data_IF_853447223213
#
_entry.id   IF_853447223213
#
_cell.length_a   1.000
_cell.length_b   1.000
_cell.length_c   1.000
_cell.angle_alpha   90.00
_cell.angle_beta   90.00
_cell.angle_gamma   90.00
#
_symmetry.space_group_name_H-M   'P 1'
#
loop_
_entity.id
_entity.type
_entity.pdbx_description
1 polymer ?
#
# COMPACT_ATOMS: atom_id res chain seq x y z
N UNK A 1 38.19 7.42 5.97
CA UNK A 1 37.02 8.40 6.03
C UNK A 1 36.20 9.09 5.38
N UNK A 2 37.05 8.99 4.19
CA UNK A 2 36.05 9.29 2.64
C UNK A 2 35.17 7.97 2.25
N UNK A 3 35.93 7.05 1.93
CA UNK A 3 34.55 5.66 2.00
C UNK A 3 33.61 5.67 2.87
N UNK A 4 33.39 5.80 4.09
CA UNK A 4 32.73 5.66 4.78
C UNK A 4 31.19 6.43 4.55
N UNK A 5 31.88 8.25 4.78
CA UNK A 5 31.24 9.15 4.39
C UNK A 5 30.76 8.78 3.17
N UNK A 6 31.37 8.45 1.89
CA UNK A 6 30.71 8.02 0.49
C UNK A 6 29.55 7.16 0.81
N UNK A 7 30.02 5.59 1.41
CA UNK A 7 29.05 5.02 2.10
C UNK A 7 27.87 5.00 2.23
N UNK A 8 27.97 6.37 3.48
CA UNK A 8 26.55 6.72 3.77
C UNK A 8 25.66 7.56 3.55
N UNK A 9 26.20 8.46 3.05
CA UNK A 9 26.21 9.55 2.23
C UNK A 9 25.36 9.49 0.68
N UNK A 10 25.99 8.19 -0.08
CA UNK A 10 25.77 7.99 -0.91
C UNK A 10 25.10 7.05 -1.72
N UNK A 11 26.22 5.33 -1.05
CA UNK A 11 24.96 4.06 -1.65
C UNK A 11 24.28 4.14 -0.74
N UNK A 12 24.18 4.00 0.51
CA UNK A 12 23.04 3.86 1.51
C UNK A 12 21.73 4.19 0.89
N UNK A 13 21.58 5.37 0.53
CA UNK A 13 20.66 6.54 0.13
C UNK A 13 19.93 5.91 -1.23
N UNK A 14 20.93 5.50 -1.81
CA UNK A 14 20.70 4.92 -3.50
C UNK A 14 19.95 3.63 -2.81
N UNK A 15 20.83 2.70 -2.31
CA UNK A 15 19.77 1.45 -2.40
C UNK A 15 18.69 1.47 -1.46
N UNK A 16 18.68 2.35 -0.48
CA UNK A 16 17.58 2.89 0.10
C UNK A 16 16.27 3.30 -0.95
N UNK A 17 16.48 4.23 -1.72
CA UNK A 17 15.55 4.92 -2.35
C UNK A 17 15.24 3.84 -3.77
N UNK A 18 16.60 3.19 -4.50
CA UNK A 18 15.89 2.11 -5.65
C UNK A 18 16.02 1.03 -5.28
N UNK A 19 16.24 0.56 -4.66
CA UNK A 19 16.37 -1.06 -4.50
C UNK A 19 15.25 -1.60 -3.14
N UNK A 20 15.31 -1.08 -1.82
CA UNK A 20 14.44 -1.44 -0.76
C UNK A 20 13.31 -1.64 -1.50
N UNK A 21 12.54 -0.55 -2.42
CA UNK A 21 10.98 -0.16 -2.56
C UNK A 21 10.93 -1.83 -3.67
N UNK A 22 11.94 -2.50 -4.57
CA UNK A 22 11.80 -3.35 -5.59
C UNK A 22 11.94 -4.63 -4.19
N UNK A 23 12.82 -4.71 -3.91
CA UNK A 23 13.04 -5.78 -2.85
C UNK A 23 11.92 -6.35 -2.15
N UNK A 24 11.32 -5.03 -1.54
CA UNK A 24 10.22 -5.22 -0.64
C UNK A 24 9.10 -6.14 -1.28
N UNK A 25 8.58 -4.82 -2.89
CA UNK A 25 7.31 -5.58 -3.28
C UNK A 25 7.47 -7.01 -3.74
N UNK A 26 8.68 -7.34 -4.43
CA UNK A 26 9.24 -8.63 -4.64
C UNK A 26 8.78 -9.81 -4.02
N UNK A 27 9.59 -9.83 -2.80
CA UNK A 27 9.37 -10.46 -1.07
C UNK A 27 7.62 -10.31 -1.01
N UNK A 28 6.56 -9.52 -0.95
CA UNK A 28 5.63 -9.06 -0.50
C UNK A 28 4.68 -10.66 -2.03
N UNK A 29 5.68 -9.93 -2.98
CA UNK A 29 4.58 -10.46 -3.85
C UNK A 29 4.45 -12.28 -3.75
N UNK A 30 5.84 -12.72 -2.92
CA UNK A 30 6.58 -14.32 -2.71
C UNK A 30 5.35 -14.66 -1.10
N UNK A 31 5.25 -13.88 -0.27
CA UNK A 31 4.99 -13.60 0.90
C UNK A 31 3.22 -13.03 1.51
N UNK A 32 2.68 -13.71 1.27
CA UNK A 32 1.41 -13.04 1.75
C UNK A 32 1.05 -13.16 2.93
N UNK A 33 0.22 -12.43 3.95
CA UNK A 33 -0.32 -12.92 4.94
C UNK A 33 -2.10 -12.18 4.74
N UNK A 34 -2.88 -12.70 5.98
CA UNK A 34 -4.40 -12.26 5.88
C UNK A 34 -4.37 -11.57 7.32
N UNK A 35 -4.37 -10.34 7.22
CA UNK A 35 -4.51 -9.63 8.23
C UNK A 35 -6.11 -9.05 7.96
N UNK A 36 -6.96 -9.28 9.63
CA UNK A 36 -7.82 -8.79 9.81
C UNK A 36 -7.94 -7.47 10.69
N UNK A 37 -8.47 -6.16 10.25
CA UNK A 37 -8.93 -5.05 10.43
C UNK A 37 -9.97 -4.09 10.32
N UNK A 38 -10.34 -3.20 11.14
CA UNK A 38 -11.57 -2.40 11.64
C UNK A 38 -11.87 -1.56 10.50
N UNK A 39 -12.54 -1.05 9.18
CA UNK A 39 -12.42 -0.01 8.48
C UNK A 39 -13.18 1.12 9.00
N UNK A 40 -12.37 2.80 9.14
CA UNK A 40 -12.75 3.62 9.67
C UNK A 40 -13.35 4.21 8.27
N UNK A 41 -12.79 4.15 7.27
CA UNK A 41 -13.47 4.68 6.16
C UNK A 41 -13.05 3.78 4.38
N UNK A 42 -13.54 4.29 3.95
CA UNK A 42 -13.44 3.47 2.42
C UNK A 42 -12.95 4.77 1.65
N UNK A 43 -12.59 5.10 0.40
CA UNK A 43 -12.79 5.73 -0.47
C UNK A 43 -11.62 5.82 -1.88
N UNK A 44 -12.49 5.81 -3.32
CA UNK A 44 -12.29 5.57 -4.42
C UNK A 44 -10.96 7.01 -4.42
N UNK A 45 -9.93 6.69 -5.03
CA UNK A 45 -8.76 8.01 -5.35
C UNK A 45 -7.50 7.40 -6.94
N UNK A 46 -7.18 8.04 -6.82
CA UNK A 46 -6.35 8.06 -8.43
C UNK A 46 -4.60 8.28 -8.03
N UNK A 47 -3.63 7.39 -8.18
CA UNK A 47 -2.49 7.62 -7.91
C UNK A 47 -1.67 7.94 -9.36
N UNK A 48 -0.95 9.52 -8.92
CA UNK A 48 -0.66 10.11 -9.97
C UNK A 48 0.80 9.87 -10.11
N UNK A 49 1.30 9.21 -11.35
CA UNK A 49 2.89 9.72 -11.73
C UNK A 49 2.43 10.84 -12.41
N UNK A 50 3.34 12.12 -12.04
CA UNK A 50 3.46 13.17 -13.17
C UNK A 50 4.73 12.58 -14.14
N UNK A 51 4.77 12.54 -15.09
CA UNK A 51 6.12 12.51 -15.46
C UNK A 51 6.60 13.93 -16.70
N UNK A 52 7.06 14.42 -16.24
CA UNK A 52 7.97 15.81 -16.65
C UNK A 52 7.41 15.97 -18.64
N UNK A 53 7.28 14.86 -19.01
CA UNK A 53 6.96 15.16 -20.65
C UNK A 53 5.62 14.55 -20.80
N UNK A 54 4.59 14.67 -19.71
CA UNK A 54 2.73 15.01 -19.97
C UNK A 54 2.37 13.71 -20.17
N UNK A 55 2.77 12.61 -20.08
CA UNK A 55 1.94 11.37 -19.76
C UNK A 55 2.08 10.55 -18.73
N UNK A 56 0.96 11.14 -18.24
CA UNK A 56 0.16 10.98 -16.50
C UNK A 56 -0.25 9.36 -16.98
N UNK A 57 0.10 8.46 -16.22
CA UNK A 57 -0.64 7.10 -15.68
C UNK A 57 -1.44 7.40 -14.73
N UNK A 58 -2.41 7.96 -14.33
CA UNK A 58 -3.26 7.42 -13.13
C UNK A 58 -4.05 6.09 -13.13
N UNK A 59 -3.77 5.51 -11.99
CA UNK A 59 -4.06 4.23 -10.99
C UNK A 59 -5.10 4.37 -10.51
N UNK A 60 -6.37 4.35 -10.67
CA UNK A 60 -7.57 3.64 -9.85
C UNK A 60 -6.97 2.89 -8.68
N UNK A 61 -7.48 3.65 -7.34
CA UNK A 61 -7.68 2.67 -6.24
C UNK A 61 -8.63 2.99 -5.06
N UNK A 62 -8.38 2.04 -4.41
CA UNK A 62 -8.76 2.34 -3.10
C UNK A 62 -8.62 2.48 -2.06
N UNK A 63 -8.55 3.04 -1.26
CA UNK A 63 -7.50 3.86 0.08
C UNK A 63 -9.15 3.33 1.53
N UNK A 64 -8.75 2.50 2.20
CA UNK A 64 -8.88 2.02 3.31
C UNK A 64 -8.37 3.35 4.75
N UNK A 65 -8.49 3.68 5.22
CA UNK A 65 -8.13 3.92 6.63
C UNK A 65 -8.79 2.74 7.39
N UNK A 66 -7.63 2.11 8.31
CA UNK A 66 -8.24 1.62 9.34
C UNK A 66 -7.96 1.61 10.77
N UNK A 67 -8.71 1.69 12.25
CA UNK A 67 -8.13 1.77 13.29
C UNK A 67 -6.91 0.92 13.93
N UNK A 68 -6.37 -0.12 13.28
CA UNK A 68 -5.58 -0.99 13.93
C UNK A 68 -4.44 -1.45 12.79
N UNK A 69 -4.73 -1.21 11.95
CA UNK A 69 -3.72 -1.77 10.64
C UNK A 69 -2.62 -0.53 9.79
N UNK A 70 -3.49 0.96 10.06
CA UNK A 70 -3.00 1.76 9.51
C UNK A 70 -3.56 1.94 8.21
N UNK A 71 -3.37 3.06 7.06
CA UNK A 71 -3.76 2.79 5.71
C UNK A 71 -3.20 2.23 4.56
N UNK A 72 -4.77 0.95 3.91
CA UNK A 72 -4.60 0.09 3.16
C UNK A 72 -4.95 0.67 1.67
N UNK A 73 -4.26 0.36 0.49
CA UNK A 73 -4.83 0.38 -0.97
C UNK A 73 -4.57 -0.45 -1.34
N UNK A 74 -5.59 -0.99 -2.18
CA UNK A 74 -6.34 -2.01 -3.04
C UNK A 74 -5.79 -1.15 -4.86
N UNK A 75 -5.44 -1.69 -5.46
CA UNK A 75 -4.62 -0.95 -6.97
C UNK A 75 -5.10 -2.36 -7.80
N UNK A 76 -5.06 -3.45 -7.53
CA UNK A 76 -5.26 -4.81 -7.95
C UNK A 76 -6.79 -5.04 -8.55
N UNK A 77 -7.33 -5.20 -9.61
CA UNK A 77 -8.41 -5.44 -9.57
C UNK A 77 -9.16 -4.20 -9.77
N UNK A 78 -8.86 -3.24 -9.62
CA UNK A 78 -9.53 -1.37 -8.93
C UNK A 78 -9.60 -0.94 -10.69
N UNK A 79 -10.81 -0.25 -11.13
CA UNK A 79 -10.18 0.58 -12.59
C UNK A 79 -11.23 1.51 -11.99
N UNK A 80 -11.64 2.80 -13.15
CA UNK A 80 -12.46 3.42 -13.05
C UNK A 80 -14.20 2.93 -13.35
N UNK A 81 -14.52 2.53 -13.32
CA UNK A 81 -16.01 1.70 -13.71
C UNK A 81 -15.66 0.97 -12.40
N UNK A 82 -15.26 0.22 -11.58
CA UNK A 82 -15.50 -0.05 -10.06
C UNK A 82 -14.84 0.10 -8.64
N UNK A 83 -14.32 1.72 -8.85
CA UNK A 83 -13.54 2.24 -7.93
C UNK A 83 -14.81 2.56 -6.64
N UNK A 84 -15.92 3.19 -7.16
CA UNK A 84 -16.35 3.88 -6.30
C UNK A 84 -17.31 3.04 -6.23
N UNK A 85 -17.91 2.03 -6.86
CA UNK A 85 -18.84 0.86 -6.20
C UNK A 85 -17.68 0.11 -5.00
N UNK A 86 -16.83 -0.65 -5.32
CA UNK A 86 -15.82 -1.62 -4.00
C UNK A 86 -15.94 -0.10 -2.76
N UNK A 87 -15.49 1.11 -3.10
CA UNK A 87 -15.43 1.93 -2.26
C UNK A 87 -16.58 1.78 -0.92
N UNK A 88 -18.01 2.09 -2.18
CA UNK A 88 -19.20 1.84 -1.59
C UNK A 88 -19.75 1.02 -0.65
N UNK A 89 -19.40 -0.15 -1.14
CA UNK A 89 -19.71 -1.61 -0.83
C UNK A 89 -18.93 -1.86 0.51
N UNK A 90 -17.86 -0.68 0.87
CA UNK A 90 -17.26 -1.26 2.32
C UNK A 90 -17.98 0.00 3.43
N UNK A 91 -18.49 -0.84 4.77
CA UNK A 91 -19.12 -0.42 5.55
C UNK A 91 -18.11 -0.04 6.49
N UNK A 92 -18.18 1.24 7.59
CA UNK A 92 -17.46 1.93 8.06
C UNK A 92 -17.81 1.22 9.40
N UNK A 93 -16.96 0.82 10.57
CA UNK A 93 -16.64 0.20 11.77
C UNK A 93 -17.10 -1.23 11.50
N UNK A 94 -16.76 -2.09 10.05
CA UNK A 94 -16.63 -2.95 10.09
C UNK A 94 -15.42 -3.85 9.72
N UNK A 95 -15.35 -5.18 10.50
CA UNK A 95 -13.74 -5.33 10.56
C UNK A 95 -13.71 -6.70 9.27
N UNK A 96 -12.65 -6.59 8.10
CA UNK A 96 -12.38 -7.12 6.57
C UNK A 96 -11.08 -7.44 7.13
N UNK A 97 -10.83 -8.66 6.03
CA UNK A 97 -10.10 -9.61 6.10
C UNK A 97 -9.32 -9.17 4.94
N UNK A 98 -8.27 -8.85 4.80
CA UNK A 98 -7.03 -8.21 3.83
C UNK A 98 -5.67 -9.04 3.38
N UNK A 99 -6.12 -9.23 2.55
CA UNK A 99 -4.43 -9.87 1.60
C UNK A 99 -3.76 -9.19 1.22
N UNK A 100 -2.64 -8.84 2.31
CA UNK A 100 -1.51 -8.12 2.04
C UNK A 100 0.07 -8.82 2.27
N UNK A 101 1.24 -8.43 1.61
CA UNK A 101 1.74 -8.43 1.84
C UNK A 101 2.84 -8.22 3.11
N UNK A 102 3.56 -9.70 3.67
CA UNK A 102 4.01 -9.54 5.01
C UNK A 102 4.84 -8.42 5.39
N UNK A 103 5.93 -8.50 4.32
CA UNK A 103 7.07 -7.00 4.37
C UNK A 103 6.42 -5.75 4.46
N UNK A 104 5.76 -5.69 3.89
CA UNK A 104 5.03 -3.76 4.40
C UNK A 104 4.20 -4.13 5.36
N UNK A 105 3.56 -4.98 5.56
CA UNK A 105 2.42 -5.32 6.76
C UNK A 105 3.35 -4.80 8.39
N UNK A 106 4.36 -5.89 8.29
CA UNK A 106 5.38 -5.55 8.93
C UNK A 106 6.17 -4.20 9.37
N UNK A 107 6.58 -3.88 7.70
CA UNK A 107 7.34 -2.44 8.32
C UNK A 107 5.97 -1.66 8.53
N UNK A 108 4.50 -1.16 8.20
CA UNK A 108 3.60 -0.75 8.38
C UNK A 108 4.14 0.91 9.06
N UNK A 109 4.17 0.97 10.17
CA UNK A 109 4.60 2.35 11.33
C UNK A 109 5.84 3.02 10.33
N UNK A 110 6.94 2.42 9.69
CA UNK A 110 7.87 3.10 9.14
C UNK A 110 7.23 3.46 7.53
N UNK A 111 6.79 2.75 7.01
CA UNK A 111 5.70 3.10 5.71
C UNK A 111 4.59 4.37 5.75
N UNK A 112 4.17 4.13 6.91
CA UNK A 112 3.37 5.26 7.02
C UNK A 112 3.87 6.40 7.55
N UNK A 113 5.25 6.75 8.07
CA UNK A 113 5.65 7.96 8.57
C UNK A 113 6.69 8.58 6.60
N UNK A 114 6.40 7.90 5.97
CA UNK A 114 7.14 8.23 4.89
C UNK A 114 6.02 8.47 3.72
N UNK A 115 4.30 8.34 4.68
CA UNK A 115 3.52 8.17 3.21
C UNK A 115 3.26 7.24 2.48
N UNK A 116 4.18 5.88 2.31
CA UNK A 116 4.16 4.84 1.21
C UNK A 116 2.89 4.07 2.20
N UNK A 117 1.81 3.36 1.21
CA UNK A 117 0.76 2.46 1.31
C UNK A 117 0.82 0.77 1.34
N UNK A 118 0.58 0.55 2.19
CA UNK A 118 0.49 -1.04 2.15
C UNK A 118 -0.33 -1.32 1.47
N UNK A 119 0.31 -2.12 0.18
CA UNK A 119 -0.89 -2.90 -0.79
C UNK A 119 -1.84 -3.97 -0.81
N UNK A 120 -2.97 -3.37 -1.11
CA UNK A 120 -3.87 -4.70 -0.62
C UNK A 120 -4.20 -5.69 -1.68
N UNK A 121 -4.23 -7.08 -2.22
CA UNK A 121 -4.57 -7.22 -3.35
C UNK A 121 -6.03 -8.32 -3.16
N UNK A 122 -6.20 -8.05 -2.06
CA UNK A 122 -7.94 -8.53 -2.13
C UNK A 122 -8.22 -8.11 -0.44
N UNK A 123 -9.79 -8.35 -0.39
CA UNK A 123 -10.29 -8.04 0.85
C UNK A 123 -11.55 -8.40 0.85
N UNK A 124 -11.84 -9.21 2.23
CA UNK A 124 -13.44 -9.79 2.46
C UNK A 124 -14.08 -9.41 3.69
N UNK A 125 -15.25 -9.12 3.91
CA UNK A 125 -15.56 -9.07 5.07
C UNK A 125 -15.24 -9.99 5.94
N UNK A 126 -15.23 -9.84 7.25
CA UNK A 126 -15.21 -10.92 8.04
C UNK A 126 -16.31 -11.41 8.66
N UNK A 127 -17.31 -12.84 7.43
CA UNK A 127 -18.43 -13.07 8.32
C UNK A 127 -18.78 -13.52 9.70
N UNK A 128 -19.24 -12.51 10.26
CA UNK A 128 -20.14 -12.36 11.63
C UNK A 128 -21.37 -14.15 11.04
N UNK A 129 -21.11 -15.20 12.16
CA UNK A 129 -21.96 -16.27 11.88
C UNK A 129 -22.82 -16.09 13.13
#
# INVERSE_FOLDING_TARGET
MASIVFAFVVLVPLLGFFVGPITLKVYDAGHRVHVVCTVSSAHSSADSSRSLKGVGSSTSQVVFETSDCGTLVQTWGVNRDNEDELARGVIEGERYRFDVGEGSLTMRAFLNTIRQAVYVKSFEPVRTR
#
